data_IF_537409539843
#
_entry.id   IF_537409539843
#
_cell.length_a   1.000
_cell.length_b   1.000
_cell.length_c   1.000
_cell.angle_alpha   90.00
_cell.angle_beta   90.00
_cell.angle_gamma   90.00
#
_symmetry.space_group_name_H-M   'P 1'
#
loop_
_entity.id
_entity.type
_entity.pdbx_description
1 polymer ?
#
# COMPACT_ATOMS: atom_id res chain seq x y z
N UNK A 1 -0.70 -2.94 17.27
CA UNK A 1 -2.28 -2.32 16.12
C UNK A 1 -2.72 -3.13 15.18
N UNK A 2 -3.68 -3.38 15.18
CA UNK A 2 -4.22 -5.18 14.37
C UNK A 2 -3.97 -4.24 12.83
N UNK A 3 -3.69 -5.33 11.84
CA UNK A 3 -3.91 -4.96 10.90
C UNK A 3 -4.93 -4.20 10.54
N UNK A 4 -6.16 -5.07 10.86
CA UNK A 4 -7.63 -4.60 10.85
C UNK A 4 -7.77 -2.94 10.75
N UNK A 5 -7.31 -2.63 12.22
CA UNK A 5 -7.33 -0.95 12.38
C UNK A 5 -6.47 -0.13 11.48
N UNK A 6 -5.30 -0.75 10.71
CA UNK A 6 -4.54 0.32 9.94
C UNK A 6 -5.45 0.42 8.40
N UNK A 7 -5.90 -1.11 7.83
CA UNK A 7 -6.89 -0.90 7.11
C UNK A 7 -8.25 -0.32 7.01
N UNK A 8 -8.41 0.11 8.23
CA UNK A 8 -9.85 1.21 8.22
C UNK A 8 -9.25 2.41 8.93
N UNK A 9 -8.13 2.74 9.27
CA UNK A 9 -7.29 4.02 9.08
C UNK A 9 -6.92 4.71 7.50
N UNK A 10 -6.97 3.68 6.71
CA UNK A 10 -6.23 3.84 5.07
C UNK A 10 -7.58 4.23 4.12
N UNK A 11 -8.48 3.30 4.10
CA UNK A 11 -9.74 3.21 4.08
C UNK A 11 -10.37 4.60 4.13
N UNK A 12 -10.67 5.13 5.37
CA UNK A 12 -10.93 6.35 5.66
C UNK A 12 -10.22 7.35 5.26
N UNK A 13 -9.01 7.52 5.17
CA UNK A 13 -8.11 8.45 4.27
C UNK A 13 -8.37 8.24 3.23
N UNK A 14 -8.51 7.55 2.45
CA UNK A 14 -8.60 7.56 1.00
C UNK A 14 -9.83 7.90 0.37
N UNK A 15 -11.30 7.58 1.25
CA UNK A 15 -12.32 8.20 0.98
C UNK A 15 -12.56 10.06 1.31
N UNK A 16 -11.74 10.08 2.41
CA UNK A 16 -11.72 11.41 2.68
C UNK A 16 -10.86 12.85 1.44
N UNK A 17 -9.71 11.85 0.77
CA UNK A 17 -8.72 12.10 0.69
C UNK A 17 -8.39 11.87 -1.47
N UNK A 18 -9.73 11.32 -2.10
CA UNK A 18 -9.61 10.47 -3.20
C UNK A 18 -11.12 10.29 -3.42
N UNK A 19 -11.13 10.15 -4.61
CA UNK A 19 -12.77 10.15 -5.21
C UNK A 19 -13.06 8.80 -5.22
N UNK A 20 -12.35 7.78 -4.82
CA UNK A 20 -12.67 6.30 -4.43
C UNK A 20 -13.54 5.99 -3.34
N UNK A 21 -14.79 5.22 -3.60
CA UNK A 21 -15.40 4.77 -3.04
C UNK A 21 -14.76 3.39 -2.24
N UNK A 22 -14.20 3.26 -0.96
CA UNK A 22 -14.41 2.25 0.06
C UNK A 22 -15.40 1.37 0.72
N UNK A 23 -16.51 1.64 0.16
CA UNK A 23 -17.77 1.46 0.77
C UNK A 23 -18.26 -0.15 1.01
N UNK A 24 -17.53 -1.12 -0.48
CA UNK A 24 -17.50 -2.12 -0.41
C UNK A 24 -15.78 -2.83 -0.62
N UNK A 25 -15.25 -2.46 0.11
CA UNK A 25 -13.85 -3.10 0.27
C UNK A 25 -13.71 -4.26 1.35
N UNK A 26 -13.62 -5.57 0.75
CA UNK A 26 -13.75 -6.35 1.10
C UNK A 26 -12.81 -7.36 0.76
N UNK A 27 -11.34 -7.21 0.82
CA UNK A 27 -10.47 -7.60 0.20
C UNK A 27 -9.08 -8.29 1.36
N UNK A 28 -9.33 -9.53 1.30
CA UNK A 28 -8.50 -10.35 2.47
C UNK A 28 -6.57 -9.71 2.27
N UNK A 29 -5.99 -9.92 3.49
CA UNK A 29 -4.59 -9.24 3.61
C UNK A 29 -3.73 -10.50 4.28
N UNK A 30 -3.08 -10.88 3.51
CA UNK A 30 -1.99 -11.82 3.22
C UNK A 30 -0.79 -11.45 4.12
N UNK A 31 -0.23 -11.25 5.57
CA UNK A 31 0.80 -11.43 5.87
C UNK A 31 1.90 -12.67 5.52
N UNK A 32 3.13 -12.27 4.73
CA UNK A 32 3.57 -13.54 3.92
C UNK A 32 4.99 -13.23 4.35
N UNK A 33 6.13 -14.04 4.57
CA UNK A 33 7.37 -14.00 4.69
C UNK A 33 7.99 -13.09 3.04
N UNK A 34 8.99 -12.64 2.94
CA UNK A 34 9.94 -12.31 1.73
C UNK A 34 10.32 -13.47 0.62
N UNK A 35 9.92 -14.19 1.23
CA UNK A 35 10.59 -15.72 0.46
C UNK A 35 9.32 -16.17 -0.80
N UNK A 36 7.93 -16.21 0.64
CA UNK A 36 7.04 -16.65 0.17
C UNK A 36 6.33 -15.51 -1.05
N UNK A 37 6.19 -13.55 -0.95
CA UNK A 37 6.27 -12.85 -1.67
C UNK A 37 6.60 -12.95 -2.87
N UNK A 38 8.27 -13.27 -3.04
CA UNK A 38 8.88 -13.14 -4.16
C UNK A 38 8.54 -14.29 -5.02
N UNK A 39 8.39 -15.64 -4.39
CA UNK A 39 7.92 -16.73 -4.89
C UNK A 39 6.68 -16.49 -5.84
N UNK A 40 5.43 -16.22 -5.10
CA UNK A 40 4.57 -15.37 -5.97
C UNK A 40 4.27 -14.83 -6.94
N UNK A 41 4.80 -13.58 -6.74
CA UNK A 41 5.31 -12.44 -7.46
C UNK A 41 5.92 -12.78 -9.07
N UNK A 42 7.39 -13.40 -8.92
CA UNK A 42 8.09 -13.46 -9.68
C UNK A 42 8.46 -14.80 -9.82
N UNK A 43 8.32 -15.64 -8.78
CA UNK A 43 8.91 -17.06 -9.57
C UNK A 43 10.53 -16.90 -9.17
N UNK A 44 10.54 -16.37 -8.31
CA UNK A 44 12.35 -16.20 -7.61
C UNK A 44 12.98 -14.87 -7.08
N UNK A 45 13.99 -14.30 -6.55
CA UNK A 45 14.15 -13.50 -6.12
C UNK A 45 13.67 -12.04 -6.75
N UNK A 46 13.03 -10.77 -6.47
CA UNK A 46 12.91 -9.86 -7.00
C UNK A 46 12.50 -8.85 -5.50
N UNK A 47 12.48 -7.65 -5.59
CA UNK A 47 12.33 -6.35 -4.72
C UNK A 47 10.78 -6.46 -3.95
N UNK A 48 9.69 -7.03 -4.78
CA UNK A 48 8.56 -6.79 -4.29
C UNK A 48 8.23 -6.61 -2.98
N UNK A 49 7.50 -6.36 -1.91
CA UNK A 49 7.12 -6.64 -0.83
C UNK A 49 6.08 -6.71 -0.45
N UNK A 50 4.91 -6.27 -1.73
CA UNK A 50 3.48 -6.24 -1.53
C UNK A 50 2.97 -6.29 -3.02
N UNK A 51 1.92 -7.10 -3.57
CA UNK A 51 1.61 -7.01 -4.39
C UNK A 51 -0.50 -7.24 -4.26
N UNK A 52 -1.21 -6.52 -5.05
CA UNK A 52 -2.84 -7.13 -4.96
C UNK A 52 -2.64 -8.19 -6.32
N UNK A 53 -3.66 -9.26 -5.87
CA UNK A 53 -3.84 -10.21 -7.21
C UNK A 53 -5.30 -10.75 -7.27
N UNK A 54 -5.89 -9.85 -8.27
CA UNK A 54 -7.48 -10.51 -8.41
C UNK A 54 -7.66 -11.16 -7.55
N UNK A 55 -8.67 -11.66 -7.21
CA UNK A 55 -9.44 -12.94 -7.06
C UNK A 55 -9.08 -13.76 -5.69
N UNK A 56 -7.78 -13.16 -5.20
CA UNK A 56 -7.10 -13.38 -4.16
C UNK A 56 -6.89 -12.42 -2.91
N UNK A 57 -6.44 -11.68 -2.96
CA UNK A 57 -6.24 -10.19 -2.01
C UNK A 57 -5.34 -9.65 -1.99
N UNK A 58 -4.47 -8.89 -1.00
CA UNK A 58 -3.31 -8.15 -1.43
C UNK A 58 -2.70 -9.02 -0.41
N UNK A 59 -1.16 -9.28 -0.87
CA UNK A 59 -0.28 -9.63 -0.01
C UNK A 59 1.01 -8.96 0.01
N UNK A 60 1.55 -8.86 1.53
CA UNK A 60 2.02 -7.78 1.51
C UNK A 60 3.12 -8.99 3.00
N UNK A 61 4.57 -8.37 2.96
CA UNK A 61 5.53 -8.95 3.90
C UNK A 61 5.03 -8.28 4.95
N UNK A 62 5.45 -10.21 6.24
CA UNK A 62 5.26 -9.26 7.56
C UNK A 62 5.93 -7.84 8.19
N UNK A 63 5.55 -6.88 8.23
CA UNK A 63 6.36 -5.75 8.46
C UNK A 63 5.70 -4.77 9.47
N UNK A 64 6.00 -4.20 10.95
CA UNK A 64 5.26 -3.07 11.10
C UNK A 64 4.55 -2.15 10.97
N UNK A 65 3.53 -2.54 11.07
CA UNK A 65 2.54 -1.11 10.61
C UNK A 65 2.34 0.02 11.93
N UNK A 66 2.18 -0.17 12.95
CA UNK A 66 2.17 0.81 13.71
C UNK A 66 2.91 2.32 13.72
N UNK A 67 2.68 3.32 13.75
CA UNK A 67 3.25 4.58 13.25
C UNK A 67 4.13 4.61 12.08
N UNK A 68 4.14 3.48 11.66
CA UNK A 68 5.26 3.45 10.31
C UNK A 68 4.50 3.77 9.28
N UNK A 69 4.61 5.21 8.62
CA UNK A 69 3.95 5.79 7.31
C UNK A 69 4.14 5.24 6.01
N UNK A 70 5.86 4.73 6.09
CA UNK A 70 6.55 4.49 5.10
C UNK A 70 5.95 2.80 4.95
N UNK A 71 5.64 2.03 5.97
CA UNK A 71 4.81 0.25 5.38
C UNK A 71 3.39 0.65 5.01
N UNK A 72 2.57 1.36 6.44
CA UNK A 72 0.95 2.35 5.33
C UNK A 72 1.29 2.72 3.85
N UNK A 73 1.73 3.27 3.74
CA UNK A 73 1.50 3.51 2.27
C UNK A 73 2.14 2.40 1.13
N UNK A 74 2.61 1.40 1.83
CA UNK A 74 2.63 0.38 0.59
C UNK A 74 1.39 -0.53 0.58
N UNK A 75 0.51 -0.70 1.70
CA UNK A 75 -0.59 -1.28 2.21
C UNK A 75 -1.61 -0.39 1.44
N UNK A 76 -1.70 0.73 1.53
CA UNK A 76 -2.27 1.92 1.05
C UNK A 76 -2.34 2.13 -0.96
N UNK A 77 -0.73 1.70 -1.45
CA UNK A 77 -0.37 1.48 -2.46
C UNK A 77 -1.54 0.43 -2.68
N UNK A 78 -1.27 -0.96 -2.85
CA UNK A 78 -1.83 -2.21 -2.82
C UNK A 78 -3.58 -1.95 -3.19
N UNK A 79 -4.04 -1.23 -1.85
CA UNK A 79 -5.38 -0.92 -1.61
C UNK A 79 -6.06 0.06 -2.49
N UNK A 80 -5.41 0.89 -3.20
CA UNK A 80 -5.67 1.62 -4.69
C UNK A 80 -6.20 0.84 -5.82
N UNK A 81 -5.19 -0.06 -5.98
CA UNK A 81 -4.97 -1.09 -6.88
C UNK A 81 -6.32 -2.17 -7.05
N UNK A 82 -7.16 -2.29 -5.88
CA UNK A 82 -8.60 -3.14 -5.78
C UNK A 82 -9.49 -1.82 -6.38
N UNK A 83 -9.32 -0.67 -6.13
CA UNK A 83 -10.45 0.05 -5.86
C UNK A 83 -10.30 0.87 -7.76
N UNK A 84 -9.26 0.83 -8.12
CA UNK A 84 -8.84 1.26 -9.79
C UNK A 84 -9.75 0.80 -10.75
N UNK A 85 -10.37 0.96 -11.69
CA UNK A 85 -10.72 0.43 -12.85
C UNK A 85 -9.92 -1.18 -13.33
N UNK A 86 -10.68 -1.99 -13.82
CA UNK A 86 -9.91 -2.86 -14.63
C UNK A 86 -9.60 -2.80 -16.00
N UNK A 87 -10.11 -1.46 -16.70
CA UNK A 87 -9.84 -1.53 -17.95
C UNK A 87 -9.23 0.10 -17.95
N UNK A 88 -8.31 0.56 -17.27
CA UNK A 88 -7.65 1.40 -17.06
C UNK A 88 -5.86 0.80 -17.62
N UNK A 89 -5.34 1.22 -18.19
CA UNK A 89 -3.84 0.60 -18.57
C UNK A 89 -3.22 0.82 -17.44
N UNK A 90 -2.43 -0.15 -17.36
CA UNK A 90 -1.43 -0.59 -16.31
C UNK A 90 -0.37 0.38 -15.98
N UNK A 91 -0.08 1.33 -16.39
CA UNK A 91 0.89 2.66 -16.66
C UNK A 91 0.40 3.09 -16.00
N UNK A 92 -1.16 3.90 -16.23
CA UNK A 92 -1.89 4.89 -15.67
C UNK A 92 -2.20 4.62 -14.13
N UNK A 93 -2.58 3.33 -14.00
CA UNK A 93 -2.53 2.52 -12.70
C UNK A 93 -1.65 2.53 -11.80
N UNK A 94 -0.55 2.21 -12.10
CA UNK A 94 0.43 2.72 -11.05
C UNK A 94 1.05 4.15 -10.99
N UNK A 95 0.86 5.10 -12.03
CA UNK A 95 1.51 6.22 -11.96
C UNK A 95 0.33 7.01 -10.60
N UNK A 96 -0.85 6.78 -10.86
CA UNK A 96 -2.08 7.14 -9.87
C UNK A 96 -1.49 6.65 -8.59
N UNK A 97 -1.58 5.75 -8.14
CA UNK A 97 -1.08 4.73 -6.96
C UNK A 97 -0.44 5.25 -6.48
N UNK A 98 1.14 5.63 -7.08
CA UNK A 98 1.75 6.17 -6.43
C UNK A 98 2.17 7.71 -6.42
N UNK A 99 1.13 8.27 -7.37
CA UNK A 99 0.72 10.14 -6.57
C UNK A 99 -0.19 9.92 -5.84
N UNK A 100 -1.05 8.85 -5.02
CA UNK A 100 -1.96 8.87 -4.52
C UNK A 100 -0.66 8.25 -2.63
N UNK A 101 0.06 7.97 -3.06
CA UNK A 101 0.90 6.97 -2.19
C UNK A 101 1.53 8.80 -1.53
N UNK A 102 2.28 8.99 -2.44
CA UNK A 102 2.98 10.46 -1.72
C UNK A 102 2.51 11.21 -1.18
N UNK A 103 1.17 11.81 -1.86
CA UNK A 103 0.61 12.61 -1.12
C UNK A 103 -0.31 12.20 0.22
N UNK A 104 -0.32 10.68 0.53
CA UNK A 104 -0.19 10.01 1.97
C UNK A 104 0.61 10.68 2.83
N UNK A 105 1.98 10.17 2.11
CA UNK A 105 3.12 10.07 3.14
C UNK A 105 3.16 11.90 3.31
N UNK A 106 3.00 12.68 2.17
CA UNK A 106 2.74 14.29 2.54
C UNK A 106 2.28 14.55 3.68
N UNK A 107 0.84 14.08 3.97
CA UNK A 107 -0.46 14.26 5.11
C UNK A 107 0.21 13.99 6.61
N UNK A 108 0.51 12.54 5.84
CA UNK A 108 1.06 12.13 7.68
C UNK A 108 2.09 13.02 8.56
N UNK A 109 3.52 13.17 7.11
CA UNK A 109 4.58 13.68 7.58
C UNK A 109 4.21 15.72 8.37
N UNK A 110 3.35 16.20 7.74
CA UNK A 110 2.70 17.11 8.35
C UNK A 110 2.11 17.09 9.70
N UNK A 111 1.00 16.24 9.97
CA UNK A 111 0.51 15.79 10.53
C UNK A 111 0.82 15.34 11.87
N UNK A 112 1.71 14.70 11.68
CA UNK A 112 2.96 14.23 12.93
C UNK A 112 4.27 15.10 13.02
N UNK A 113 4.28 16.25 12.20
CA UNK A 113 5.42 16.97 12.55
C UNK A 113 6.82 16.28 12.35
N UNK A 114 6.82 15.73 10.94
CA UNK A 114 7.63 14.37 10.53
C UNK A 114 8.60 15.43 9.28
N UNK A 115 9.91 14.98 9.14
CA UNK A 115 10.58 15.33 7.80
C UNK A 115 9.80 14.48 6.64
N UNK A 116 9.82 15.55 5.72
CA UNK A 116 8.58 14.93 4.49
C UNK A 116 8.95 14.11 4.31
N UNK A 117 8.18 12.66 4.10
CA UNK A 117 8.20 11.76 3.55
C UNK A 117 7.63 11.21 2.23
N UNK A 118 8.53 10.79 0.78
CA UNK A 118 7.93 9.74 -0.10
C UNK A 118 8.03 9.26 -0.61
N UNK A 119 7.82 7.75 -2.16
CA UNK A 119 8.37 6.98 -1.78
C UNK A 119 9.98 6.82 -1.92
N UNK A 120 10.40 7.59 -2.51
CA UNK A 120 11.80 7.35 -2.78
C UNK A 120 12.52 7.34 -1.70
N UNK A 121 12.60 8.39 -0.51
CA UNK A 121 12.86 8.11 1.16
C UNK A 121 12.52 6.89 1.58
N UNK A 122 10.85 6.37 1.75
CA UNK A 122 10.74 5.09 2.37
C UNK A 122 11.53 3.91 1.52
N UNK A 123 11.64 3.97 0.24
CA UNK A 123 12.37 3.24 -0.01
C UNK A 123 13.71 3.00 0.51
N UNK A 124 14.42 3.89 0.44
CA UNK A 124 15.73 4.25 0.57
C UNK A 124 15.75 3.80 2.46
N UNK A 125 14.72 3.33 2.70
CA UNK A 125 15.01 3.24 4.59
C UNK A 125 14.51 1.98 4.26
N UNK A 126 13.60 1.37 3.81
CA UNK A 126 13.79 0.06 3.25
C UNK A 126 14.73 -1.00 3.07
N UNK A 127 15.49 -1.21 3.80
CA UNK A 127 16.65 -2.09 3.47
C UNK A 127 15.92 -3.57 3.43
N UNK A 128 16.12 -3.85 2.04
CA UNK A 128 15.05 -5.37 1.22
C UNK A 128 16.47 -6.11 1.68
#
# INVERSE_FOLDING_TARGET
MLISSIVTLLLNWIQINTEYSTKNFDVEIFQVSIEEIQEKACNGNCPIIAFFKPDEGIYIVKMEFKENYCNQSILLHEIIHTLQNKKMENSFRESEAYLIQNKFLYDMSLKNNLEILNVKKCRSQQKL
#
